data_IF_207304888650
#
_entry.id   IF_207304888650
#
_cell.length_a   1.000
_cell.length_b   1.000
_cell.length_c   1.000
_cell.angle_alpha   90.00
_cell.angle_beta   90.00
_cell.angle_gamma   90.00
#
_symmetry.space_group_name_H-M   'P 1'
#
loop_
_entity.id
_entity.type
_entity.pdbx_description
1 polymer ?
#
# COMPACT_ATOMS: atom_id res chain seq x y z
N UNK A 1 -2.62 -41.81 22.95
CA UNK A 1 -2.13 -41.34 21.71
C UNK A 1 -2.14 -41.25 20.46
N UNK A 2 -2.74 -39.78 20.06
CA UNK A 2 -2.03 -39.15 18.75
C UNK A 2 -1.83 -37.41 19.05
N UNK A 3 -0.95 -36.70 18.95
CA UNK A 3 -0.70 -35.47 19.07
C UNK A 3 -1.36 -34.73 18.20
N UNK A 4 -1.49 -33.33 18.77
CA UNK A 4 -1.27 -32.23 18.02
C UNK A 4 -1.44 -31.84 16.87
N UNK A 5 -1.95 -31.19 15.82
CA UNK A 5 -2.13 -29.59 15.20
C UNK A 5 -2.73 -28.73 16.04
N UNK A 6 -2.24 -27.92 17.05
CA UNK A 6 -3.07 -26.78 17.32
C UNK A 6 -2.23 -25.91 16.11
N UNK A 7 -2.99 -25.92 15.16
CA UNK A 7 -2.88 -24.39 13.70
C UNK A 7 -3.09 -23.41 14.40
N UNK A 8 -1.77 -22.69 14.87
CA UNK A 8 -1.14 -21.49 15.21
C UNK A 8 -1.82 -20.39 14.04
N UNK A 9 -3.05 -20.08 14.31
CA UNK A 9 -4.08 -18.80 13.35
C UNK A 9 -3.04 -17.72 14.86
N UNK A 10 -2.24 -17.26 14.02
CA UNK A 10 -1.85 -15.96 14.31
C UNK A 10 -2.85 -14.90 13.80
N UNK A 11 -2.93 -15.12 15.44
CA UNK A 11 -3.79 -13.27 15.57
C UNK A 11 -3.31 -12.63 15.03
N UNK A 12 -4.05 -11.76 13.92
CA UNK A 12 -3.25 -11.07 13.06
C UNK A 12 -3.54 -9.56 13.59
N UNK A 13 -3.51 -9.57 14.98
CA UNK A 13 -3.87 -8.43 15.54
C UNK A 13 -3.47 -7.06 14.78
N UNK A 14 -4.26 -6.15 14.54
CA UNK A 14 -4.29 -5.02 13.76
C UNK A 14 -3.22 -4.23 14.68
N UNK A 15 -2.20 -4.22 13.87
CA UNK A 15 -0.42 -3.38 14.28
C UNK A 15 -0.75 -1.95 14.32
N UNK A 16 -0.70 -1.06 15.54
CA UNK A 16 -1.32 -0.23 15.49
C UNK A 16 -0.74 1.09 14.25
N UNK A 17 -1.31 1.16 14.23
CA UNK A 17 -0.96 1.92 12.71
C UNK A 17 -0.63 3.18 13.03
N UNK A 18 0.89 3.70 13.37
CA UNK A 18 1.20 5.08 13.91
C UNK A 18 1.85 6.05 13.18
N UNK A 19 1.64 5.46 11.36
CA UNK A 19 1.71 6.12 10.53
C UNK A 19 0.69 7.51 9.94
N UNK A 20 1.52 8.38 9.42
CA UNK A 20 0.22 9.52 9.33
C UNK A 20 -0.71 9.35 8.23
N UNK A 21 0.54 8.68 7.04
CA UNK A 21 -0.54 8.04 5.56
C UNK A 21 -1.96 7.28 6.23
N UNK A 22 -1.82 7.01 7.43
CA UNK A 22 -3.12 6.07 7.11
C UNK A 22 -4.16 6.89 7.63
N UNK A 23 -4.23 8.21 7.57
CA UNK A 23 -5.50 9.11 7.50
C UNK A 23 -6.17 9.23 6.05
N UNK A 24 -5.40 8.56 5.36
CA UNK A 24 -5.40 8.81 3.62
C UNK A 24 -5.34 6.99 3.00
N UNK A 25 -5.36 6.30 4.21
CA UNK A 25 -5.63 4.44 3.51
C UNK A 25 -5.90 4.01 4.74
N UNK A 26 -7.18 3.03 4.36
CA UNK A 26 -7.86 2.05 4.95
C UNK A 26 -7.23 0.85 4.78
N UNK A 27 -7.03 0.16 6.10
CA UNK A 27 -7.04 -1.64 5.84
C UNK A 27 -8.53 -2.17 5.14
N UNK A 28 -8.21 -3.19 4.58
CA UNK A 28 -9.18 -4.08 3.96
C UNK A 28 -9.00 -5.69 3.80
N UNK A 29 -8.95 -6.53 4.96
CA UNK A 29 -8.92 -7.87 4.52
C UNK A 29 -9.72 -8.57 3.31
N UNK A 30 -9.13 -9.21 2.37
CA UNK A 30 -9.93 -9.85 1.12
C UNK A 30 -9.66 -11.40 1.14
N UNK A 31 -10.38 -11.99 1.29
CA UNK A 31 -10.64 -13.41 0.63
C UNK A 31 -9.71 -13.37 -0.86
N UNK A 32 -8.66 -13.99 -0.77
CA UNK A 32 -7.91 -14.36 -2.61
C UNK A 32 -7.67 -15.98 -2.29
N UNK A 33 -8.36 -16.20 -3.39
CA UNK A 33 -8.17 -18.11 -3.58
C UNK A 33 -6.63 -17.77 -4.49
N UNK A 34 -5.83 -18.78 -3.68
CA UNK A 34 -5.00 -19.62 -4.25
C UNK A 34 -4.93 -20.45 -4.61
N UNK A 35 -4.85 -21.47 -5.63
CA UNK A 35 -5.25 -22.66 -5.84
C UNK A 35 -6.66 -23.23 -5.23
N UNK A 36 -6.30 -24.42 -4.35
CA UNK A 36 -7.97 -24.56 -3.56
C UNK A 36 -7.94 -23.98 -1.96
N UNK A 37 -6.73 -23.48 -2.14
CA UNK A 37 -6.87 -22.82 -0.35
C UNK A 37 -7.37 -21.31 -0.49
N UNK A 38 -8.70 -21.05 0.53
CA UNK A 38 -8.62 -19.30 0.47
C UNK A 38 -8.07 -18.85 1.65
N UNK A 39 -6.81 -17.80 1.40
CA UNK A 39 -6.12 -16.93 1.98
C UNK A 39 -6.56 -15.59 2.44
N UNK A 40 -7.21 -15.46 3.66
CA UNK A 40 -7.10 -13.64 3.48
C UNK A 40 -5.84 -12.87 3.83
N UNK A 41 -6.16 -12.03 3.44
CA UNK A 41 -4.64 -11.10 2.53
C UNK A 41 -4.92 -9.78 2.76
N UNK A 42 -4.25 -8.67 3.73
CA UNK A 42 -5.03 -7.05 3.98
C UNK A 42 -4.23 -6.88 2.87
N UNK A 43 -5.19 -5.39 2.88
CA UNK A 43 -5.00 -4.33 1.91
C UNK A 43 -4.67 -3.43 2.05
N UNK A 44 -4.12 -1.97 1.46
CA UNK A 44 -4.36 -0.95 1.82
C UNK A 44 -5.22 -0.38 0.90
N UNK A 45 -6.32 0.26 1.61
CA UNK A 45 -7.00 1.04 0.10
C UNK A 45 -6.87 2.51 0.26
N UNK A 46 -6.33 3.40 -0.69
CA UNK A 46 -6.27 4.83 -0.78
C UNK A 46 -7.88 5.28 -0.89
N UNK A 47 -7.92 6.55 0.08
CA UNK A 47 -9.14 7.35 0.29
C UNK A 47 -9.44 8.29 0.65
N UNK A 48 -8.28 9.22 -0.55
CA UNK A 48 -8.44 10.78 -0.81
C UNK A 48 -9.06 10.48 -2.40
N UNK A 49 -10.50 11.94 -2.49
CA UNK A 49 -10.70 12.02 -3.29
C UNK A 49 -10.46 12.86 -4.53
N UNK A 50 -10.65 12.91 -5.56
CA UNK A 50 -10.46 13.15 -6.79
C UNK A 50 -11.13 14.61 -6.55
N UNK A 51 -10.11 15.90 -6.44
CA UNK A 51 -10.84 17.00 -6.67
C UNK A 51 -12.01 17.22 -6.37
N UNK A 52 -13.13 17.98 -6.64
CA UNK A 52 -14.99 18.11 -6.07
C UNK A 52 -15.07 17.23 -6.69
N UNK A 53 -14.84 15.65 -7.39
CA UNK A 53 -15.44 14.80 -7.55
C UNK A 53 -15.90 14.11 -6.31
N UNK A 54 -16.81 13.36 -6.18
CA UNK A 54 -17.60 12.50 -4.89
C UNK A 54 -16.60 11.39 -4.92
N UNK A 55 -16.27 10.97 -6.02
CA UNK A 55 -15.44 9.56 -6.43
C UNK A 55 -13.47 10.01 -6.01
N UNK A 56 -13.94 8.33 -5.36
CA UNK A 56 -12.41 8.29 -4.28
C UNK A 56 -11.56 7.62 -4.94
N UNK A 57 -10.24 8.10 -4.74
CA UNK A 57 -9.23 7.27 -5.39
C UNK A 57 -9.13 5.01 -5.84
N UNK A 58 -9.30 5.08 -4.66
CA UNK A 58 -9.55 3.62 -4.05
C UNK A 58 -8.64 2.19 -4.80
N UNK A 59 -7.21 2.91 -4.84
CA UNK A 59 -6.31 2.39 -5.62
C UNK A 59 -5.53 1.51 -4.14
N UNK A 60 -5.77 -0.32 -4.84
CA UNK A 60 -5.49 -1.09 -3.90
C UNK A 60 -4.11 -1.43 -3.77
N UNK A 61 -3.65 -2.00 -2.41
CA UNK A 61 -1.82 -2.49 -2.23
C UNK A 61 -2.31 -3.33 -1.53
N UNK A 62 -1.61 -4.92 -1.58
CA UNK A 62 -0.94 -5.77 -0.60
C UNK A 62 -0.34 -5.05 0.33
N UNK A 63 -0.87 -5.43 1.77
CA UNK A 63 -0.41 -4.88 2.94
C UNK A 63 1.62 -5.88 2.99
N UNK A 64 2.79 -5.38 2.82
CA UNK A 64 3.05 -5.37 3.31
C UNK A 64 4.51 -4.89 4.04
N UNK A 65 5.64 -5.37 4.70
CA UNK A 65 6.51 -4.64 5.67
C UNK A 65 6.95 -3.20 4.78
N UNK A 66 7.01 -3.44 3.27
CA UNK A 66 7.42 -2.46 2.81
C UNK A 66 6.39 -1.45 2.21
N UNK A 67 4.96 -1.52 2.42
CA UNK A 67 3.84 -0.71 1.80
C UNK A 67 3.76 0.36 1.98
N UNK A 68 4.31 1.31 3.49
CA UNK A 68 4.16 2.52 3.90
C UNK A 68 4.88 3.17 2.86
N UNK A 69 6.07 3.00 2.74
CA UNK A 69 7.05 3.87 1.66
C UNK A 69 6.56 4.12 0.09
N UNK A 70 5.66 2.56 -0.25
CA UNK A 70 5.22 2.83 -1.70
C UNK A 70 3.97 3.94 -1.50
N UNK A 71 3.59 3.39 -0.43
CA UNK A 71 1.94 4.30 -0.01
C UNK A 71 2.31 6.18 0.04
N UNK A 72 3.35 6.45 1.07
CA UNK A 72 3.78 7.92 0.64
C UNK A 72 4.28 8.05 -0.46
N UNK A 73 4.89 7.31 -1.51
CA UNK A 73 4.96 8.03 -2.97
C UNK A 73 4.04 8.01 -3.64
N UNK A 74 3.56 7.15 -3.56
CA UNK A 74 1.80 7.23 -3.89
C UNK A 74 0.69 8.57 -3.61
N UNK A 75 0.82 8.81 -2.58
CA UNK A 75 0.63 10.05 -2.35
C UNK A 75 1.05 11.17 -2.72
N UNK A 76 2.84 11.29 -2.81
CA UNK A 76 3.07 12.39 -2.82
C UNK A 76 2.77 12.39 -4.51
N UNK A 77 3.07 11.48 -5.11
CA UNK A 77 3.12 11.86 -7.45
C UNK A 77 1.49 11.42 -7.78
N UNK A 78 0.34 11.07 -7.19
CA UNK A 78 -0.74 10.39 -7.39
C UNK A 78 -1.72 12.11 -7.16
N UNK A 79 -1.51 12.62 -5.57
CA UNK A 79 -2.24 13.54 -5.07
C UNK A 79 -1.67 14.44 -4.38
N UNK A 80 -0.54 15.00 -4.74
CA UNK A 80 0.28 16.01 -4.09
C UNK A 80 0.53 15.91 -2.25
N UNK A 81 0.31 15.09 -1.76
CA UNK A 81 -0.12 14.89 -0.48
C UNK A 81 1.51 14.18 0.32
N UNK A 82 2.03 15.48 0.75
CA UNK A 82 2.96 14.99 1.67
C UNK A 82 3.10 15.55 3.00
N UNK A 83 3.92 15.04 3.69
CA UNK A 83 3.99 14.87 5.22
C UNK A 83 4.18 16.42 5.28
N UNK A 84 3.60 16.98 6.39
CA UNK A 84 3.45 18.36 6.59
C UNK A 84 4.88 18.31 7.57
N UNK A 85 5.29 19.53 7.36
CA UNK A 85 6.76 19.49 8.00
C UNK A 85 7.98 20.64 6.95
N UNK A 86 7.59 20.35 5.73
CA UNK A 86 8.67 20.75 4.64
C UNK A 86 7.62 20.70 2.79
N UNK A 87 7.45 21.23 2.79
CA UNK A 87 6.34 21.48 1.27
C UNK A 87 7.52 21.18 0.68
N UNK A 88 7.71 20.56 -0.30
CA UNK A 88 8.31 20.11 -1.53
C UNK A 88 7.50 20.85 -2.39
N UNK A 89 7.87 22.59 -2.69
CA UNK A 89 7.85 23.20 -3.63
C UNK A 89 7.88 22.29 -5.18
N UNK A 90 6.69 21.59 -6.04
CA UNK A 90 6.75 20.53 -7.22
C UNK A 90 6.98 22.09 -8.06
N UNK A 91 8.22 22.27 -8.06
CA UNK A 91 9.17 22.87 -9.46
C UNK A 91 8.72 21.38 -10.55
N UNK A 92 7.69 21.70 -11.24
CA UNK A 92 7.86 20.84 -12.55
C UNK A 92 9.13 20.19 -12.70
N UNK A 93 8.89 18.90 -12.98
CA UNK A 93 9.84 17.92 -13.34
C UNK A 93 9.19 16.71 -14.12
N UNK A 94 8.51 17.14 -15.32
CA UNK A 94 8.49 16.81 -16.04
C UNK A 94 8.20 15.53 -16.53
N UNK A 95 7.57 14.09 -16.08
CA UNK A 95 7.52 12.82 -16.94
C UNK A 95 8.55 12.37 -17.71
N UNK A 96 9.60 11.63 -17.27
CA UNK A 96 10.65 11.33 -17.64
C UNK A 96 10.48 9.60 -17.44
N UNK A 97 10.31 8.97 -17.69
CA UNK A 97 9.98 7.70 -17.75
C UNK A 97 11.76 7.06 -17.93
N UNK A 98 12.39 7.04 -16.90
CA UNK A 98 13.73 6.02 -17.09
C UNK A 98 13.53 4.37 -17.44
N UNK A 99 13.45 4.02 -18.56
CA UNK A 99 13.84 2.62 -19.00
C UNK A 99 14.94 1.98 -18.43
N UNK A 100 14.94 1.21 -17.21
CA UNK A 100 16.52 0.51 -17.32
C UNK A 100 16.41 -0.34 -18.11
N UNK A 101 17.69 -0.63 -18.90
CA UNK A 101 18.15 -1.36 -20.43
C UNK A 101 19.18 -1.96 -19.30
N UNK A 102 19.18 -3.13 -19.08
CA UNK A 102 20.52 -4.27 -18.28
C UNK A 102 21.09 -3.97 -19.51
N UNK A 103 21.95 -4.04 -19.53
CA UNK A 103 23.71 -4.53 -20.30
C UNK A 103 23.76 -5.92 -19.56
N UNK A 104 23.92 -6.35 -20.41
CA UNK A 104 24.90 -7.85 -20.08
C UNK A 104 26.38 -7.35 -20.44
N UNK A 105 27.19 -7.67 -19.61
CA UNK A 105 28.40 -7.99 -20.13
C UNK A 105 29.13 -8.69 -18.26
N UNK A 106 29.81 -9.96 -19.08
CA UNK A 106 30.13 -10.21 -20.18
C UNK A 106 30.57 -11.99 -20.04
#
# INVERSE_FOLDING_TARGET
MSSVEEDSFKDNKPRKLTSWIWQYFKEETKEVRKGEECINVLFMVCQVKEGLSLDICGTEYTRKNSSTGNAILYLCSKHNIVQSGKLLVQTEILRKGKRYTKQQQK
#
